data_IF_396614502636
#
_entry.id   IF_396614502636
#
_cell.length_a   1.000
_cell.length_b   1.000
_cell.length_c   1.000
_cell.angle_alpha   90.00
_cell.angle_beta   90.00
_cell.angle_gamma   90.00
#
_symmetry.space_group_name_H-M   'P 1'
#
loop_
_entity.id
_entity.type
_entity.pdbx_description
1 polymer ?
#
# COMPACT_ATOMS: atom_id res chain seq x y z
N UNK A 1 2.65 17.39 12.82
CA UNK A 1 2.64 18.48 11.53
C UNK A 1 2.62 17.56 10.54
N UNK A 2 1.90 17.92 9.27
CA UNK A 2 1.18 17.13 7.93
C UNK A 2 2.52 17.24 7.34
N UNK A 3 2.97 15.92 7.47
CA UNK A 3 3.94 15.10 5.87
C UNK A 3 2.76 15.57 4.69
N UNK A 4 1.37 15.01 5.00
CA UNK A 4 0.57 14.75 3.65
C UNK A 4 0.35 16.09 2.88
N UNK A 5 0.40 17.30 3.33
CA UNK A 5 -0.34 18.52 2.69
C UNK A 5 0.83 18.69 1.87
N UNK A 6 2.12 18.72 1.67
CA UNK A 6 3.11 19.19 0.35
C UNK A 6 2.82 18.29 0.22
N UNK A 7 2.70 16.94 -0.18
CA UNK A 7 2.88 15.96 -1.33
C UNK A 7 1.87 16.16 -2.06
N UNK A 8 -0.02 16.32 -1.31
CA UNK A 8 -0.94 16.31 -1.90
C UNK A 8 -0.89 17.25 -3.10
N UNK A 9 -0.32 18.57 -3.08
CA UNK A 9 -0.32 19.50 -4.36
C UNK A 9 0.40 19.04 -5.91
N UNK A 10 1.23 17.93 -5.84
CA UNK A 10 2.00 17.86 -6.88
C UNK A 10 0.99 16.00 -7.53
N UNK A 11 -0.30 15.57 -6.42
CA UNK A 11 -0.32 14.23 -7.06
C UNK A 11 -1.46 14.52 -7.62
N UNK A 12 -2.01 13.62 -8.84
CA UNK A 12 -3.80 13.95 -9.58
C UNK A 12 -4.76 12.89 -9.03
N UNK A 13 -4.61 12.63 -7.61
CA UNK A 13 -5.50 11.85 -7.32
C UNK A 13 -6.52 12.52 -6.27
N UNK A 14 -7.62 12.19 -5.34
CA UNK A 14 -7.99 12.84 -4.83
C UNK A 14 -7.84 11.98 -3.25
N UNK A 15 -7.03 13.20 -2.25
CA UNK A 15 -6.75 12.39 -1.13
C UNK A 15 -7.93 12.97 -0.19
N UNK A 16 -8.64 11.88 0.76
CA UNK A 16 -10.12 12.10 1.54
C UNK A 16 -9.48 12.25 3.24
N UNK A 17 -9.39 12.98 3.67
CA UNK A 17 -9.16 12.59 5.61
C UNK A 17 -10.39 12.35 5.98
N UNK A 18 -10.57 10.88 6.39
CA UNK A 18 -11.75 10.66 7.56
C UNK A 18 -11.56 11.48 9.06
N UNK A 19 -12.80 11.37 9.35
CA UNK A 19 -13.06 12.09 10.97
C UNK A 19 -11.98 11.66 12.04
N UNK A 20 -11.19 10.86 11.41
CA UNK A 20 -10.17 9.81 12.71
C UNK A 20 -8.82 10.27 12.01
N UNK A 21 -8.40 11.35 11.45
CA UNK A 21 -7.17 12.00 10.61
C UNK A 21 -6.19 10.70 9.50
N UNK A 22 -7.71 9.41 9.79
CA UNK A 22 -6.94 8.49 8.16
C UNK A 22 -7.13 9.19 6.77
N UNK A 23 -5.96 9.04 6.54
CA UNK A 23 -5.75 8.94 4.47
C UNK A 23 -6.28 8.11 3.68
N UNK A 24 -7.36 8.20 2.86
CA UNK A 24 -7.75 7.95 2.24
C UNK A 24 -7.97 8.21 0.90
N UNK A 25 -7.80 7.39 -0.30
CA UNK A 25 -7.98 8.04 -1.75
C UNK A 25 -9.34 7.74 -2.18
N UNK A 26 -9.84 8.57 -2.56
CA UNK A 26 -11.15 8.30 -3.75
C UNK A 26 -10.91 8.00 -4.67
N UNK A 27 -11.29 6.84 -5.29
CA UNK A 27 -11.09 6.48 -7.30
C UNK A 27 -12.31 6.78 -7.48
N UNK A 28 -12.47 7.97 -8.28
CA UNK A 28 -13.69 8.17 -9.23
C UNK A 28 -13.85 7.53 -10.21
N UNK A 29 -13.44 6.24 -10.48
CA UNK A 29 -13.44 5.47 -11.50
C UNK A 29 -14.27 4.48 -10.80
N UNK A 30 -14.10 3.85 -9.66
CA UNK A 30 -14.56 2.28 -8.99
C UNK A 30 -15.77 3.19 -8.40
N UNK A 31 -15.72 4.50 -7.63
CA UNK A 31 -16.60 4.75 -6.75
C UNK A 31 -16.25 4.77 -5.34
N UNK A 32 -15.58 4.09 -5.27
CA UNK A 32 -14.55 3.72 -4.01
C UNK A 32 -14.03 4.20 -3.38
N UNK A 33 -13.39 4.45 -1.76
CA UNK A 33 -12.73 4.88 -1.27
C UNK A 33 -11.65 4.12 -1.11
N UNK A 34 -10.05 4.22 -1.12
CA UNK A 34 -9.09 3.40 -0.85
C UNK A 34 -8.33 3.67 0.87
N UNK A 35 -7.98 2.79 1.41
CA UNK A 35 -6.65 3.50 2.04
C UNK A 35 -5.50 2.88 1.79
N UNK A 36 -4.51 3.97 1.62
CA UNK A 36 -3.17 4.22 0.90
C UNK A 36 -2.25 2.53 1.26
N UNK A 37 -2.42 2.22 2.34
CA UNK A 37 -1.87 1.05 3.12
C UNK A 37 -2.56 -0.39 1.75
N UNK A 38 -4.19 -0.27 1.48
CA UNK A 38 -5.06 -1.10 1.06
C UNK A 38 -4.07 -1.31 -0.70
N UNK A 39 -4.47 0.00 -0.83
CA UNK A 39 -3.44 0.06 -2.20
C UNK A 39 -2.07 -0.33 -2.65
N UNK A 40 -1.22 -0.08 -1.50
CA UNK A 40 0.19 -0.59 -1.63
C UNK A 40 -0.07 -2.06 -1.33
N UNK A 41 -0.66 -2.78 -1.05
CA UNK A 41 -0.78 -4.31 -0.38
C UNK A 41 -1.10 -4.80 -2.09
N UNK A 42 -2.34 -4.26 -2.91
CA UNK A 42 -2.61 -4.80 -3.78
C UNK A 42 -1.17 -4.62 -4.98
N UNK A 43 -0.36 -3.57 -5.00
CA UNK A 43 0.68 -3.14 -5.87
C UNK A 43 2.08 -4.55 -5.48
N UNK A 44 1.88 -5.09 -3.93
CA UNK A 44 2.66 -6.07 -3.67
C UNK A 44 2.56 -7.34 -3.92
N UNK A 45 1.10 -7.48 -3.87
CA UNK A 45 0.29 -9.19 -4.61
C UNK A 45 0.29 -8.91 -5.77
N UNK A 46 0.17 -8.01 -6.74
CA UNK A 46 0.23 -7.95 -7.82
C UNK A 46 2.01 -8.51 -8.67
N UNK A 47 2.74 -8.01 -7.86
CA UNK A 47 4.56 -8.06 -7.79
C UNK A 47 4.40 -10.08 -7.90
N UNK A 48 4.01 -10.24 -6.67
CA UNK A 48 4.56 -11.66 -5.95
C UNK A 48 3.59 -12.55 -7.20
N UNK A 49 2.50 -12.22 -7.26
CA UNK A 49 1.18 -13.09 -8.50
C UNK A 49 2.10 -12.81 -9.89
N UNK A 50 2.64 -11.92 -10.61
CA UNK A 50 3.43 -12.13 -11.55
C UNK A 50 4.82 -12.46 -11.63
N UNK A 51 5.46 -12.38 -10.62
CA UNK A 51 6.68 -13.19 -10.56
C UNK A 51 6.32 -14.80 -10.32
N UNK A 52 5.75 -15.26 -9.38
CA UNK A 52 5.06 -16.82 -9.38
C UNK A 52 4.93 -17.17 -10.74
N UNK A 53 3.73 -16.63 -11.67
CA UNK A 53 3.77 -16.56 -12.76
C UNK A 53 4.75 -16.96 -13.65
N UNK A 54 6.06 -16.24 -13.14
CA UNK A 54 7.17 -15.75 -14.20
C UNK A 54 8.01 -17.15 -13.61
N UNK A 55 8.12 -17.70 -12.08
CA UNK A 55 8.98 -19.09 -12.02
C UNK A 55 8.45 -20.09 -11.99
N UNK A 56 7.22 -19.65 -12.68
CA UNK A 56 5.62 -21.36 -12.60
C UNK A 56 5.47 -21.74 -10.91
N UNK A 57 5.98 -21.15 -10.44
CA UNK A 57 6.13 -21.78 -8.50
C UNK A 57 5.98 -20.86 -7.87
N UNK A 58 5.33 -20.77 -6.50
CA UNK A 58 4.68 -19.87 -5.38
C UNK A 58 5.30 -19.21 -4.93
N UNK A 59 6.10 -18.19 -5.36
CA UNK A 59 6.53 -17.10 -3.86
C UNK A 59 5.37 -16.74 -2.64
N UNK A 60 6.73 -17.53 -1.56
CA UNK A 60 5.78 -17.77 -0.40
C UNK A 60 6.64 -16.62 0.34
N UNK A 61 8.32 -16.14 0.09
CA UNK A 61 8.78 -15.54 0.94
C UNK A 61 8.88 -13.81 0.08
N UNK A 62 9.45 -12.76 0.27
CA UNK A 62 9.16 -11.81 -0.26
C UNK A 62 10.13 -10.47 0.56
N UNK A 63 11.34 -10.31 0.23
CA UNK A 63 11.80 -9.18 0.88
C UNK A 63 11.50 -7.50 0.49
N UNK A 64 10.78 -6.85 1.03
CA UNK A 64 10.50 -5.29 0.69
C UNK A 64 11.27 -4.43 1.26
N UNK A 65 11.75 -3.62 0.54
CA UNK A 65 13.06 -2.23 0.88
C UNK A 65 11.67 -1.35 1.49
N UNK A 66 12.26 -0.39 2.59
CA UNK A 66 11.31 0.26 2.83
C UNK A 66 12.48 1.70 3.07
N UNK A 67 12.34 2.85 2.83
CA UNK A 67 13.05 3.71 3.36
C UNK A 67 13.75 4.30 4.56
N UNK A 68 14.29 4.70 4.49
CA UNK A 68 15.41 4.80 5.95
C UNK A 68 14.18 5.50 7.43
N UNK A 69 13.61 6.68 6.81
CA UNK A 69 12.29 7.49 7.00
C UNK A 69 10.71 7.19 7.40
N UNK A 70 11.13 5.76 7.03
CA UNK A 70 9.68 5.22 7.37
C UNK A 70 9.54 4.84 9.34
N UNK A 71 8.37 5.69 9.39
CA UNK A 71 7.93 5.23 10.76
C UNK A 71 7.19 3.62 11.08
N UNK A 72 7.62 3.08 12.34
CA UNK A 72 7.24 1.74 12.73
C UNK A 72 5.76 1.12 12.15
N UNK A 73 4.78 1.95 12.07
CA UNK A 73 3.25 1.74 12.17
C UNK A 73 3.54 1.42 10.32
N UNK A 74 4.13 2.27 9.38
CA UNK A 74 4.08 2.08 8.17
C UNK A 74 4.93 0.83 7.65
N UNK A 75 6.00 0.66 8.22
CA UNK A 75 6.72 -0.78 8.21
C UNK A 75 5.96 -1.72 8.74
N UNK A 76 5.05 -1.68 9.57
CA UNK A 76 3.93 -2.94 10.01
C UNK A 76 3.24 -3.02 9.04
N UNK A 77 2.52 -2.35 8.24
CA UNK A 77 1.63 -2.15 7.51
C UNK A 77 2.03 -2.87 5.65
N UNK A 78 3.32 -2.65 5.59
CA UNK A 78 3.98 -2.97 4.81
C UNK A 78 3.99 -4.79 4.96
N UNK A 79 4.54 -5.05 6.25
CA UNK A 79 4.80 -6.48 6.19
C UNK A 79 3.28 -6.74 6.36
N UNK A 80 1.97 -6.64 6.67
CA UNK A 80 0.59 -7.34 6.70
C UNK A 80 0.16 -7.34 5.61
N UNK A 81 0.51 -6.27 4.67
CA UNK A 81 -0.12 -6.22 2.87
C UNK A 81 0.61 -7.34 2.24
N UNK A 82 1.34 -7.80 2.62
CA UNK A 82 2.23 -9.18 2.16
C UNK A 82 1.45 -10.43 2.93
N UNK A 83 0.70 -11.06 2.22
CA UNK A 83 0.04 -12.51 2.46
C UNK A 83 0.59 -13.48 3.36
N UNK A 84 0.92 -13.19 4.55
CA UNK A 84 1.55 -14.41 4.94
C UNK A 84 0.63 -16.04 4.64
N UNK A 85 1.30 -16.81 3.98
CA UNK A 85 0.49 -18.23 3.82
C UNK A 85 -0.02 -18.40 4.90
N UNK A 86 -1.71 -18.75 5.46
CA UNK A 86 -2.09 -19.30 6.21
C UNK A 86 -1.27 -20.85 6.13
N UNK A 87 -0.65 -20.68 8.29
CA UNK A 87 -0.01 -22.43 7.93
C UNK A 87 -1.14 -23.27 7.75
#
# INVERSE_FOLDING_TARGET
MSEVDEESKQISYTVVCDENGNVKLDCPAIGKQFAAEEISAQVLRKLVHDSSKFLNDKVTKAVVTVPAYFNDSQRTTTKDAVPASPC
#
